data_IF_110282849683
#
_entry.id   IF_110282849683
#
_cell.length_a   1.000
_cell.length_b   1.000
_cell.length_c   1.000
_cell.angle_alpha   90.00
_cell.angle_beta   90.00
_cell.angle_gamma   90.00
#
_symmetry.space_group_name_H-M   'P 1'
#
loop_
_entity.id
_entity.type
_entity.pdbx_description
1 polymer ?
#
# COMPACT_ATOMS: atom_id res chain seq x y z
N UNK A 1 17.09 -43.42 19.73
CA UNK A 1 16.52 -41.93 20.05
C UNK A 1 17.13 -40.75 18.54
N UNK A 2 15.78 -40.49 18.02
CA UNK A 2 15.94 -40.06 17.15
C UNK A 2 16.17 -38.55 17.70
N UNK A 3 17.11 -37.64 17.05
CA UNK A 3 18.33 -36.18 16.97
C UNK A 3 16.98 -35.70 15.85
N UNK A 4 15.75 -34.89 15.96
CA UNK A 4 15.55 -33.84 15.13
C UNK A 4 16.44 -32.74 14.69
N UNK A 5 17.29 -32.63 13.30
CA UNK A 5 17.87 -31.52 13.25
C UNK A 5 16.91 -30.26 12.62
N UNK A 6 16.69 -29.09 13.37
CA UNK A 6 16.01 -28.34 13.17
C UNK A 6 17.30 -27.61 12.11
N UNK A 7 17.09 -27.35 10.93
CA UNK A 7 18.00 -26.52 9.48
C UNK A 7 17.45 -25.32 10.23
N UNK A 8 17.63 -24.47 10.81
CA UNK A 8 17.68 -22.82 11.05
C UNK A 8 18.32 -22.32 10.02
N UNK A 9 17.54 -21.17 8.79
CA UNK A 9 17.98 -20.73 7.95
C UNK A 9 17.75 -19.12 8.57
N UNK A 10 18.71 -18.52 8.91
CA UNK A 10 18.94 -17.49 9.89
C UNK A 10 18.15 -16.42 8.85
N UNK A 11 17.41 -15.62 9.51
CA UNK A 11 17.12 -14.33 8.92
C UNK A 11 18.11 -13.30 9.28
N UNK A 12 19.13 -13.26 9.50
CA UNK A 12 20.67 -13.13 9.95
C UNK A 12 21.24 -11.72 8.24
N UNK A 13 21.13 -12.54 7.45
CA UNK A 13 21.47 -12.06 5.81
C UNK A 13 21.02 -10.99 5.52
N UNK A 14 19.64 -10.64 5.46
CA UNK A 14 19.17 -9.56 4.89
C UNK A 14 19.58 -7.96 5.11
N UNK A 15 19.82 -7.91 3.74
CA UNK A 15 20.50 -6.33 3.59
C UNK A 15 19.57 -5.01 3.23
N UNK A 16 19.46 -4.41 3.93
CA UNK A 16 18.64 -3.15 3.69
C UNK A 16 18.77 -2.11 2.36
N UNK A 17 17.95 -2.04 1.54
CA UNK A 17 17.62 -1.04 0.57
C UNK A 17 17.12 0.01 0.55
N UNK A 18 17.04 0.68 -0.38
CA UNK A 18 16.06 2.28 0.00
C UNK A 18 15.96 1.94 -1.35
N UNK A 19 14.32 2.52 -2.05
CA UNK A 19 13.57 1.80 -3.03
C UNK A 19 13.15 3.03 -3.22
N UNK A 20 12.86 4.05 -4.12
CA UNK A 20 12.03 5.27 -4.85
C UNK A 20 11.28 4.81 -6.25
N UNK A 21 10.01 4.32 -5.71
CA UNK A 21 9.34 4.08 -6.85
C UNK A 21 8.18 4.74 -7.11
N UNK A 22 7.78 5.58 -8.08
CA UNK A 22 6.56 6.17 -8.17
C UNK A 22 5.69 5.07 -8.64
N UNK A 23 4.47 5.70 -8.14
CA UNK A 23 3.33 4.64 -8.30
C UNK A 23 1.98 5.85 -8.34
N UNK A 24 0.94 5.20 -9.17
CA UNK A 24 -0.23 5.91 -9.60
C UNK A 24 -1.24 5.19 -8.39
N UNK A 25 -1.65 5.90 -7.53
CA UNK A 25 -2.91 5.36 -6.91
C UNK A 25 -4.41 5.64 -6.57
N UNK A 26 -5.25 5.47 -6.23
CA UNK A 26 -6.39 5.93 -5.91
C UNK A 26 -7.00 5.53 -4.91
N UNK A 27 -8.28 5.82 -3.89
CA UNK A 27 -8.63 5.34 -2.81
C UNK A 27 -9.37 4.09 -2.95
N UNK A 28 -9.47 3.03 -2.56
CA UNK A 28 -10.54 1.69 -2.36
C UNK A 28 -10.25 0.97 -1.50
N UNK A 29 -11.71 0.17 -0.99
CA UNK A 29 -11.72 -0.57 0.15
C UNK A 29 -11.06 -1.69 -0.12
N UNK A 30 -10.73 -2.58 0.58
CA UNK A 30 -10.22 -4.06 0.79
C UNK A 30 -11.19 -4.88 -0.01
N UNK A 31 -12.80 -4.20 0.01
CA UNK A 31 -13.34 -6.00 -0.37
C UNK A 31 -13.64 -5.69 -1.88
N UNK A 32 -13.90 -4.00 -2.40
CA UNK A 32 -14.03 -3.44 -4.16
C UNK A 32 -12.38 -3.97 -4.52
N UNK A 33 -11.33 -3.86 -3.88
CA UNK A 33 -10.36 -4.49 -4.26
C UNK A 33 -10.10 -6.52 -4.69
N UNK A 34 -10.52 -7.03 -3.45
CA UNK A 34 -10.86 -8.50 -3.97
C UNK A 34 -11.85 -8.53 -4.83
N UNK A 35 -12.55 -7.89 -5.07
CA UNK A 35 -13.74 -8.01 -6.06
C UNK A 35 -13.01 -7.56 -7.63
N UNK A 36 -12.29 -6.84 -7.79
CA UNK A 36 -11.70 -6.50 -8.89
C UNK A 36 -10.59 -7.64 -9.46
N UNK A 37 -10.47 -8.11 -8.32
CA UNK A 37 -9.39 -9.37 -8.53
C UNK A 37 -9.79 -11.16 -8.38
N UNK A 38 -11.12 -10.77 -8.46
CA UNK A 38 -12.23 -12.25 -8.11
C UNK A 38 -11.75 -12.91 -7.20
N UNK A 39 -11.15 -12.08 -6.06
CA UNK A 39 -10.78 -13.33 -4.86
C UNK A 39 -11.95 -13.01 -3.65
N UNK A 40 -11.72 -14.54 -3.15
CA UNK A 40 -12.61 -14.46 -2.05
C UNK A 40 -12.27 -13.91 -0.50
N UNK A 41 -13.23 -12.97 -0.30
CA UNK A 41 -12.64 -12.26 1.26
C UNK A 41 -12.13 -13.05 2.46
N UNK A 42 -11.41 -13.07 3.10
CA UNK A 42 -11.51 -14.34 4.22
C UNK A 42 -12.53 -13.83 4.94
N UNK A 43 -12.89 -14.38 5.97
CA UNK A 43 -13.87 -14.15 7.00
C UNK A 43 -13.22 -13.19 8.21
N UNK A 44 -12.00 -13.36 8.44
CA UNK A 44 -11.39 -12.68 9.41
C UNK A 44 -10.78 -11.31 8.76
N UNK A 45 -10.72 -10.86 7.58
CA UNK A 45 -11.06 -9.41 6.88
C UNK A 45 -11.91 -8.69 6.73
N UNK A 46 -12.09 -7.48 7.24
CA UNK A 46 -13.00 -6.49 7.01
C UNK A 46 -12.77 -5.92 5.70
N UNK A 47 -14.18 -5.86 5.09
CA UNK A 47 -14.37 -5.82 3.69
C UNK A 47 -14.51 -4.09 3.24
N UNK A 48 -14.70 -3.27 4.17
CA UNK A 48 -14.83 -1.92 4.45
C UNK A 48 -13.36 -1.35 4.66
N UNK A 49 -12.35 -2.14 5.46
CA UNK A 49 -10.83 -1.65 5.69
C UNK A 49 -10.85 -0.28 4.52
N UNK A 50 -10.27 0.67 4.83
CA UNK A 50 -10.43 1.65 4.02
C UNK A 50 -8.44 1.71 3.65
N UNK A 51 -8.23 1.70 2.47
CA UNK A 51 -7.04 1.47 1.41
C UNK A 51 -7.29 1.98 0.20
N UNK A 52 -5.57 2.04 0.03
CA UNK A 52 -5.28 2.42 -1.95
C UNK A 52 -5.54 1.55 -2.61
N UNK A 53 -6.01 1.40 -3.99
CA UNK A 53 -5.15 0.98 -5.03
C UNK A 53 -4.14 1.16 -5.39
N UNK A 54 -3.29 0.42 -5.67
CA UNK A 54 -1.38 1.42 -6.14
C UNK A 54 -1.16 0.61 -7.56
N UNK A 55 -1.03 1.38 -8.55
CA UNK A 55 -0.67 0.63 -9.96
C UNK A 55 0.76 1.54 -10.23
N UNK A 56 1.55 0.37 -10.45
CA UNK A 56 2.74 0.39 -10.74
C UNK A 56 3.13 -0.39 -12.39
N UNK A 57 3.95 0.55 -12.93
CA UNK A 57 4.42 1.07 -14.34
C UNK A 57 3.14 1.05 -14.79
N UNK A 58 2.05 1.73 -15.02
CA UNK A 58 1.10 2.33 -15.69
C UNK A 58 1.01 2.27 -16.72
N UNK A 59 0.31 1.42 -17.95
CA UNK A 59 0.51 1.69 -19.27
C UNK A 59 1.71 0.72 -19.79
N UNK A 60 2.24 0.05 -19.29
CA UNK A 60 3.43 -0.50 -19.48
C UNK A 60 2.96 -1.71 -19.52
N UNK A 61 4.01 -3.06 -20.42
CA UNK A 61 4.12 -4.28 -20.32
C UNK A 61 4.39 -4.81 -18.95
N UNK A 62 4.66 -4.49 -17.94
CA UNK A 62 5.01 -5.24 -16.25
C UNK A 62 4.09 -4.18 -15.56
N UNK A 63 3.11 -3.74 -16.09
CA UNK A 63 2.00 -2.68 -15.03
C UNK A 63 1.45 -4.02 -14.01
N UNK A 64 1.47 -3.40 -12.77
CA UNK A 64 1.40 -4.18 -11.93
C UNK A 64 0.21 -3.94 -10.43
N UNK A 65 -0.75 -4.26 -10.32
CA UNK A 65 -1.75 -3.69 -9.17
C UNK A 65 -1.67 -4.16 -7.78
N UNK A 66 -1.58 -3.43 -6.76
CA UNK A 66 -1.94 -3.73 -5.32
C UNK A 66 -2.48 -2.87 -4.44
N UNK A 67 -2.62 -3.54 -3.42
CA UNK A 67 -3.38 -3.15 -2.45
C UNK A 67 -2.69 -2.62 -1.22
N UNK A 68 -2.83 -1.48 -0.73
CA UNK A 68 -2.21 -0.67 0.51
C UNK A 68 -3.30 -0.28 1.37
N UNK A 69 -3.29 -0.71 3.00
CA UNK A 69 -3.91 -0.11 4.03
C UNK A 69 -3.69 1.52 3.97
N UNK A 70 -5.15 2.33 3.99
CA UNK A 70 -4.85 3.28 4.11
C UNK A 70 -3.30 4.49 5.11
N UNK A 71 -3.96 3.93 6.17
CA UNK A 71 -2.32 4.50 7.38
C UNK A 71 -1.14 4.02 6.85
N UNK A 72 -0.41 2.73 6.25
CA UNK A 72 0.85 2.08 5.69
C UNK A 72 1.07 3.43 4.32
N UNK A 73 -0.02 3.61 3.53
CA UNK A 73 -0.22 3.90 2.18
C UNK A 73 0.51 6.14 2.33
N UNK A 74 -0.66 6.13 3.24
CA UNK A 74 -0.55 7.97 3.77
C UNK A 74 1.31 7.99 4.67
N UNK A 75 1.34 7.10 5.41
CA UNK A 75 3.07 7.30 6.10
C UNK A 75 4.38 6.96 5.10
N UNK A 76 3.90 6.22 4.06
CA UNK A 76 5.37 5.76 2.79
C UNK A 76 5.10 6.43 1.58
N UNK A 77 3.74 7.35 1.05
CA UNK A 77 4.02 7.71 -0.65
C UNK A 77 3.65 9.48 0.12
N UNK A 78 4.41 9.85 -0.52
CA UNK A 78 4.28 11.33 -1.08
C UNK A 78 3.12 12.06 -2.52
N UNK A 79 2.02 12.60 -2.49
CA UNK A 79 1.73 12.86 -3.22
C UNK A 79 2.73 14.11 -4.31
N UNK A 80 2.76 13.48 -5.40
CA UNK A 80 3.68 14.10 -6.23
C UNK A 80 3.35 15.22 -7.36
N UNK A 81 3.19 16.61 -7.00
CA UNK A 81 2.50 17.50 -7.60
C UNK A 81 3.20 17.72 -9.41
N UNK A 82 2.98 17.58 -10.17
CA UNK A 82 3.63 18.07 -11.19
C UNK A 82 2.94 19.08 -11.61
N UNK A 83 3.71 20.41 -11.39
CA UNK A 83 3.48 22.13 -11.74
C UNK A 83 2.38 22.66 -11.17
N UNK A 84 2.58 22.69 -9.70
CA UNK A 84 1.89 23.74 -9.27
C UNK A 84 0.56 23.98 -8.81
N UNK A 85 -0.37 22.83 -9.31
CA UNK A 85 -1.49 23.36 -8.80
C UNK A 85 -2.14 21.76 -8.17
N UNK A 86 -2.31 21.92 -6.83
CA UNK A 86 -3.12 20.93 -6.25
C UNK A 86 -4.19 21.82 -4.81
N UNK A 87 -4.83 22.58 -5.43
CA UNK A 87 -6.23 23.07 -4.15
C UNK A 87 -6.72 21.56 -3.50
N UNK A 88 -5.78 21.35 -2.37
CA UNK A 88 -6.61 20.57 -1.46
C UNK A 88 -6.11 21.88 0.00
N UNK A 89 -7.17 22.91 0.06
CA UNK A 89 -7.02 23.19 1.50
C UNK A 89 -7.04 22.83 2.61
N UNK A 90 -6.40 22.09 3.12
CA UNK A 90 -6.74 21.29 4.72
C UNK A 90 -7.48 22.85 5.56
N UNK A 91 -9.08 22.40 5.97
CA UNK A 91 -9.66 23.53 6.55
C UNK A 91 -8.67 23.56 7.69
N UNK A 92 -8.14 25.18 8.17
CA UNK A 92 -7.16 25.36 8.89
C UNK A 92 -8.17 25.34 10.06
N UNK A 93 -7.71 24.69 11.34
CA UNK A 93 -8.36 24.38 12.74
C UNK A 93 -9.07 26.17 13.11
N UNK A 94 -10.14 26.29 12.82
CA UNK A 94 -10.87 27.14 13.61
C UNK A 94 -10.62 27.46 14.61
N UNK A 95 -9.55 27.60 15.26
CA UNK A 95 -9.63 28.54 16.69
C UNK A 95 -8.19 28.95 17.29
N UNK A 96 -8.28 30.47 16.67
CA UNK A 96 -7.16 31.47 17.52
C UNK A 96 -7.51 33.12 16.88
N UNK A 97 -9.07 33.34 17.47
CA UNK A 97 -9.46 34.72 18.44
C UNK A 97 -9.98 34.30 18.73
#
# INVERSE_FOLDING_TARGET
MCRVFYWGSTVDELKKYNCHKQVHAKPMSRGDYNKLRGWTIPANENPSDPGYLVVYNKGTEDEYLSWSPAHIFEAGYTEHLHDGKAVWKRPLPISLW
#
